data_IF_027378835809
#
_entry.id   IF_027378835809
#
_cell.length_a   1.000
_cell.length_b   1.000
_cell.length_c   1.000
_cell.angle_alpha   90.00
_cell.angle_beta   90.00
_cell.angle_gamma   90.00
#
_symmetry.space_group_name_H-M   'P 1'
#
loop_
_entity.id
_entity.type
_entity.pdbx_description
1 polymer ?
#
# COMPACT_ATOMS: atom_id res chain seq x y z
N UNK A 1 -1.16 -19.68 4.39
CA UNK A 1 0.52 -19.29 4.76
C UNK A 1 1.31 -19.66 3.75
N UNK A 2 0.85 -21.30 3.98
CA UNK A 2 1.79 -22.05 2.33
C UNK A 2 1.34 -21.74 1.06
N UNK A 3 0.59 -20.89 0.62
CA UNK A 3 0.17 -20.92 -0.48
C UNK A 3 1.08 -19.19 -1.07
N UNK A 4 1.05 -18.53 -0.35
CA UNK A 4 1.85 -17.23 -0.66
C UNK A 4 3.27 -17.57 -0.64
N UNK A 5 3.68 -18.07 0.07
CA UNK A 5 5.37 -18.98 0.40
C UNK A 5 5.56 -19.32 -0.65
N UNK A 6 4.77 -20.20 -1.18
CA UNK A 6 4.78 -21.05 -2.79
C UNK A 6 4.63 -20.13 -3.61
N UNK A 7 4.50 -18.74 -4.16
CA UNK A 7 4.42 -18.13 -5.37
C UNK A 7 5.47 -17.40 -5.11
N UNK A 8 6.86 -17.29 -4.13
CA UNK A 8 7.93 -16.91 -4.11
C UNK A 8 8.07 -15.46 -3.12
N UNK A 9 6.57 -15.04 -3.09
CA UNK A 9 6.31 -13.79 -2.14
C UNK A 9 7.11 -14.06 -0.74
N UNK A 10 7.58 -12.94 -0.37
CA UNK A 10 8.19 -12.70 1.33
C UNK A 10 7.35 -12.04 1.79
N UNK A 11 7.01 -12.57 3.22
CA UNK A 11 6.03 -11.70 4.15
C UNK A 11 6.87 -10.62 4.41
N UNK A 12 6.07 -9.08 4.33
CA UNK A 12 6.33 -7.98 4.93
C UNK A 12 5.51 -7.84 6.65
N UNK A 13 6.26 -7.75 7.58
CA UNK A 13 5.42 -7.41 8.68
C UNK A 13 5.17 -6.36 8.99
N UNK A 14 3.92 -6.21 9.39
CA UNK A 14 3.25 -4.45 9.56
C UNK A 14 4.67 -4.15 11.15
N UNK A 15 5.41 -3.09 11.25
CA UNK A 15 5.63 -2.66 11.95
C UNK A 15 4.86 -1.33 12.72
N UNK A 16 5.46 -0.84 13.97
CA UNK A 16 5.01 0.18 14.45
C UNK A 16 5.12 1.49 13.49
N UNK A 17 6.16 1.64 12.94
CA UNK A 17 6.33 2.52 11.82
C UNK A 17 5.41 2.94 10.78
N UNK A 18 5.02 1.85 10.36
CA UNK A 18 3.92 1.76 9.19
C UNK A 18 2.53 2.39 10.09
N UNK A 19 2.40 1.85 10.78
CA UNK A 19 0.61 2.45 11.80
C UNK A 19 1.19 4.01 11.96
N UNK A 20 2.11 4.49 12.04
CA UNK A 20 2.49 5.62 12.22
C UNK A 20 2.46 6.99 11.24
N UNK A 21 2.68 6.53 10.41
CA UNK A 21 2.83 6.92 9.01
C UNK A 21 1.59 6.97 8.75
N UNK A 22 0.65 5.93 8.81
CA UNK A 22 -0.83 6.35 8.28
C UNK A 22 -1.34 7.51 8.48
N UNK A 23 -0.88 8.79 9.52
CA UNK A 23 -1.21 9.71 10.14
C UNK A 23 -1.29 10.51 8.91
N UNK A 24 0.32 10.28 7.95
CA UNK A 24 0.67 11.66 7.38
C UNK A 24 0.17 11.06 5.92
N UNK A 25 -0.71 9.42 6.23
CA UNK A 25 -0.54 9.29 4.08
C UNK A 25 -2.31 10.14 3.73
N UNK A 26 -2.10 10.39 2.36
CA UNK A 26 -2.77 11.50 2.12
C UNK A 26 -4.26 10.44 1.71
N UNK A 27 -4.51 9.99 1.88
CA UNK A 27 -5.74 9.26 1.64
C UNK A 27 -7.01 9.65 2.77
N UNK A 28 -8.26 10.46 1.95
CA UNK A 28 -9.48 10.79 2.48
C UNK A 28 -10.25 9.72 2.47
N UNK A 29 -9.83 8.27 2.33
CA UNK A 29 -10.77 7.31 2.33
C UNK A 29 -10.91 7.01 2.92
N UNK A 30 -12.19 5.99 3.57
CA UNK A 30 -12.67 5.49 4.47
C UNK A 30 -12.18 4.00 5.33
N UNK A 31 -11.03 3.39 4.32
CA UNK A 31 -10.74 1.68 4.89
C UNK A 31 -9.45 2.09 5.67
N UNK A 32 -9.52 1.85 6.78
CA UNK A 32 -7.94 2.15 7.69
C UNK A 32 -6.86 0.72 6.86
N UNK A 33 -7.26 -0.37 6.37
CA UNK A 33 -6.21 -1.02 5.69
C UNK A 33 -5.71 -0.39 4.33
N UNK A 34 -6.29 0.21 2.99
CA UNK A 34 -5.35 0.59 2.43
C UNK A 34 -4.99 1.25 2.91
N UNK A 35 -5.10 2.60 3.64
CA UNK A 35 -4.27 3.60 4.44
C UNK A 35 -3.01 3.21 4.83
N UNK A 36 -2.84 1.63 5.56
CA UNK A 36 -1.98 1.04 6.12
C UNK A 36 -1.26 0.40 4.58
N UNK A 37 -1.62 -0.22 3.78
CA UNK A 37 -0.84 -0.54 2.84
C UNK A 37 -0.45 0.15 1.83
N UNK A 38 -0.40 1.46 2.19
CA UNK A 38 -0.01 2.94 1.03
C UNK A 38 1.02 3.51 2.17
N UNK A 39 0.80 3.71 3.53
CA UNK A 39 1.93 4.29 4.49
C UNK A 39 3.10 3.56 4.50
N UNK A 40 2.44 1.62 4.40
CA UNK A 40 3.93 0.41 4.08
C UNK A 40 4.32 0.85 2.71
N UNK A 41 4.15 0.81 1.88
CA UNK A 41 4.79 1.04 0.79
C UNK A 41 5.43 2.14 0.59
N UNK A 42 4.70 3.20 1.40
CA UNK A 42 5.42 4.68 1.40
C UNK A 42 7.06 4.44 2.18
N UNK A 43 6.82 3.79 3.46
CA UNK A 43 7.96 3.64 4.41
C UNK A 43 8.96 3.05 4.23
N UNK A 44 8.47 1.59 3.27
CA UNK A 44 9.57 0.35 2.48
C UNK A 44 10.04 0.96 1.36
N UNK A 45 9.45 2.41 0.88
CA UNK A 45 9.99 2.19 -0.46
C UNK A 45 9.45 1.52 -1.66
N UNK A 46 8.39 0.65 -1.60
CA UNK A 46 7.97 -0.16 -2.65
C UNK A 46 7.03 0.04 -3.21
N UNK A 47 6.56 -0.30 -4.24
CA UNK A 47 5.48 -0.22 -5.04
C UNK A 47 4.30 -0.67 -4.42
N UNK A 48 3.10 -0.01 -4.27
CA UNK A 48 1.98 -0.70 -3.93
C UNK A 48 1.24 -1.01 -5.49
N UNK A 49 1.35 -2.62 -5.29
CA UNK A 49 0.38 -2.83 -6.57
C UNK A 49 -0.98 -3.33 -6.44
N UNK A 50 -1.99 -2.85 -6.83
CA UNK A 50 -3.71 -3.30 -6.70
C UNK A 50 -4.65 -2.90 -8.03
N UNK A 51 -5.19 -3.61 -7.91
CA UNK A 51 -6.74 -3.48 -9.10
C UNK A 51 -7.65 -3.06 -8.66
N UNK A 52 -7.39 -2.37 -7.59
CA UNK A 52 -8.69 -1.13 -6.89
C UNK A 52 -8.82 0.10 -7.97
N UNK A 53 -10.09 0.44 -8.38
CA UNK A 53 -9.92 1.90 -9.12
C UNK A 53 -10.02 3.07 -8.46
N UNK A 54 -10.53 2.73 -7.34
CA UNK A 54 -10.04 4.23 -6.15
C UNK A 54 -8.91 4.49 -5.73
N UNK A 55 -7.84 3.55 -5.29
CA UNK A 55 -6.55 3.62 -5.31
C UNK A 55 -5.96 4.01 -6.64
N UNK A 56 -6.08 3.35 -7.50
CA UNK A 56 -5.53 3.76 -9.03
C UNK A 56 -5.49 5.59 -9.45
N UNK A 57 -7.20 5.72 -8.87
CA UNK A 57 -7.50 7.51 -9.44
C UNK A 57 -6.62 8.49 -8.41
N UNK A 58 -6.35 8.06 -7.20
CA UNK A 58 -5.39 8.52 -6.44
C UNK A 58 -3.98 9.12 -6.87
N UNK A 59 -3.24 8.03 -7.87
CA UNK A 59 -2.33 8.70 -8.76
C UNK A 59 -2.56 9.47 -9.70
N UNK A 60 -3.31 10.28 -9.89
CA UNK A 60 -4.01 11.19 -11.10
C UNK A 60 -3.89 12.35 -9.99
N UNK A 61 -4.18 12.47 -9.02
CA UNK A 61 -4.25 14.02 -7.72
C UNK A 61 -3.26 13.90 -7.31
N UNK A 62 -2.54 12.80 -6.94
CA UNK A 62 -0.96 12.88 -6.64
C UNK A 62 0.19 11.90 -7.05
N UNK A 63 0.34 12.22 -8.31
CA UNK A 63 1.62 11.31 -8.88
C UNK A 63 2.62 10.58 -8.12
N UNK A 64 3.07 11.53 -7.25
CA UNK A 64 3.79 10.77 -6.14
C UNK A 64 3.73 9.73 -5.24
N UNK A 65 2.57 9.23 -5.39
CA UNK A 65 2.17 7.98 -4.63
C UNK A 65 2.33 7.04 -5.04
N UNK A 66 2.74 5.66 -4.67
CA UNK A 66 3.76 4.39 -5.16
C UNK A 66 2.90 3.50 -5.51
N UNK A 67 1.62 3.82 -6.08
CA UNK A 67 0.58 3.02 -6.49
C UNK A 67 0.85 1.95 -8.04
N UNK A 68 0.80 1.37 -8.59
CA UNK A 68 0.71 0.98 -9.53
C UNK A 68 -0.71 -0.28 -10.10
N UNK A 69 -0.97 0.18 -11.30
CA UNK A 69 -1.83 -1.32 -11.60
C UNK A 69 -1.49 -2.86 -11.22
N UNK A 70 -2.17 -3.52 -10.75
CA UNK A 70 -1.95 -4.91 -10.98
C UNK A 70 -2.37 -5.35 -12.35
N UNK A 71 -1.42 -6.35 -12.73
CA UNK A 71 -1.35 -6.51 -14.04
C UNK A 71 -2.89 -7.64 -14.53
#
# INVERSE_FOLDING_TARGET
>A
RDEIQNTGAALLPIADVHAIATTEAPLGHKDPFDRLLLATAQTEHLALLTGDEGLLRLTRLEPTLPVKPAV
#
